data_IF_907737433111
#
_entry.id   IF_907737433111
#
_cell.length_a   1.000
_cell.length_b   1.000
_cell.length_c   1.000
_cell.angle_alpha   90.00
_cell.angle_beta   90.00
_cell.angle_gamma   90.00
#
_symmetry.space_group_name_H-M   'P 1'
#
loop_
_entity.id
_entity.type
_entity.pdbx_description
1 polymer ?
#
# COMPACT_ATOMS: atom_id res chain seq x y z
N UNK A 1 2.20 -14.13 1.72
CA UNK A 1 2.04 -13.00 0.96
C UNK A 1 2.54 -12.86 -0.06
N UNK A 2 3.40 -13.37 -0.34
CA UNK A 2 4.09 -12.64 -1.61
C UNK A 2 3.45 -13.51 -2.64
N UNK A 3 3.01 -14.15 -3.03
CA UNK A 3 1.68 -14.38 -4.17
C UNK A 3 0.80 -13.42 -4.20
N UNK A 4 0.43 -13.18 -3.30
CA UNK A 4 -0.97 -12.22 -2.98
C UNK A 4 -0.30 -10.83 -4.09
N UNK A 5 0.95 -10.50 -3.59
CA UNK A 5 1.28 -9.13 -3.76
C UNK A 5 2.02 -9.45 -5.21
N UNK A 6 2.39 -10.11 -5.69
CA UNK A 6 2.38 -10.77 -6.83
C UNK A 6 1.28 -10.38 -7.76
N UNK A 7 0.40 -10.98 -7.64
CA UNK A 7 -0.98 -10.63 -8.48
C UNK A 7 -1.46 -9.30 -8.92
N UNK A 8 -1.65 -8.91 -7.37
CA UNK A 8 -2.02 -7.58 -7.66
C UNK A 8 -1.11 -6.86 -8.18
N UNK A 9 0.42 -6.47 -8.21
CA UNK A 9 1.26 -5.82 -9.10
C UNK A 9 1.50 -6.25 -10.82
N UNK A 10 0.97 -7.91 -10.67
CA UNK A 10 0.74 -8.38 -11.98
C UNK A 10 -0.51 -7.75 -12.80
N UNK A 11 -1.69 -7.61 -12.30
CA UNK A 11 -3.15 -6.93 -12.37
C UNK A 11 -3.02 -5.75 -12.87
N UNK A 12 -2.41 -4.18 -12.54
CA UNK A 12 -2.41 -3.15 -12.18
C UNK A 12 -1.24 -2.94 -13.22
N UNK A 13 -0.18 -3.42 -13.65
CA UNK A 13 1.11 -3.15 -14.09
C UNK A 13 0.51 -2.43 -15.44
N UNK A 14 -0.80 -2.70 -16.32
CA UNK A 14 -1.20 -2.19 -17.68
C UNK A 14 -1.70 -0.80 -17.17
N UNK A 15 -2.27 -0.48 -15.97
CA UNK A 15 -2.48 0.69 -15.65
C UNK A 15 -1.14 1.68 -15.23
N UNK A 16 -0.26 1.03 -14.54
CA UNK A 16 1.36 1.79 -14.33
C UNK A 16 1.57 2.30 -15.89
N UNK A 17 1.93 1.09 -16.75
CA UNK A 17 2.14 1.59 -18.19
C UNK A 17 1.76 2.45 -18.64
N UNK A 18 0.51 2.44 -18.46
CA UNK A 18 -0.66 3.68 -18.85
C UNK A 18 -0.16 5.40 -18.72
N UNK A 19 0.12 5.17 -17.42
CA UNK A 19 0.52 6.04 -16.55
C UNK A 19 1.94 6.62 -16.69
N UNK A 20 2.69 5.67 -17.45
CA UNK A 20 4.03 6.05 -17.54
C UNK A 20 5.04 6.02 -16.00
N UNK A 21 4.58 4.36 -15.20
CA UNK A 21 4.73 4.41 -13.96
C UNK A 21 5.54 3.54 -13.79
N UNK A 22 6.70 3.09 -13.73
CA UNK A 22 7.45 1.48 -13.08
C UNK A 22 7.54 1.13 -12.03
N UNK A 23 7.32 0.09 -11.86
CA UNK A 23 6.76 -0.80 -10.55
C UNK A 23 7.82 -1.10 -10.40
N UNK A 24 8.90 -1.96 -9.24
CA UNK A 24 9.98 -3.10 -8.80
C UNK A 24 8.94 -3.39 -7.24
N UNK A 25 9.49 -4.71 -7.72
CA UNK A 25 9.33 -5.33 -6.28
C UNK A 25 10.77 -5.99 -5.65
N UNK A 26 10.31 -6.26 -4.19
CA UNK A 26 11.39 -7.21 -3.62
C UNK A 26 10.43 -7.45 -2.95
N UNK A 27 10.51 -9.21 -2.56
CA UNK A 27 9.35 -9.82 -2.22
C UNK A 27 9.61 -10.83 -1.44
N UNK A 28 9.98 -10.94 -0.07
CA UNK A 28 10.67 -12.27 0.36
C UNK A 28 9.69 -12.99 0.83
N UNK A 29 10.10 -14.26 1.09
CA UNK A 29 9.10 -15.11 1.38
C UNK A 29 8.98 -15.90 2.64
N UNK A 30 8.29 -16.95 3.20
CA UNK A 30 8.13 -17.10 4.46
C UNK A 30 7.85 -16.46 5.64
N UNK A 31 7.46 -15.19 5.77
CA UNK A 31 6.55 -14.62 6.30
C UNK A 31 5.14 -15.27 7.07
N UNK A 32 4.79 -16.46 7.69
CA UNK A 32 3.71 -16.53 7.52
C UNK A 32 2.58 -15.53 8.62
N UNK A 33 1.65 -15.12 8.53
CA UNK A 33 0.76 -14.22 8.89
C UNK A 33 -0.52 -15.02 9.08
N UNK A 34 -1.91 -14.41 10.01
CA UNK A 34 -2.87 -15.01 10.01
C UNK A 34 -3.98 -14.16 9.56
N UNK A 35 -3.88 -14.08 8.37
CA UNK A 35 -4.72 -12.90 7.46
C UNK A 35 -5.46 -13.77 6.29
N UNK A 36 -6.94 -13.45 6.23
CA UNK A 36 -7.74 -13.59 4.82
C UNK A 36 -7.09 -12.95 3.88
N UNK A 37 -6.99 -13.97 2.79
CA UNK A 37 -6.50 -13.36 1.12
C UNK A 37 -7.02 -12.71 0.34
N UNK A 38 -8.39 -12.74 0.85
CA UNK A 38 -8.98 -11.43 0.62
C UNK A 38 -8.83 -10.17 1.27
N UNK A 39 -8.61 -10.27 2.61
CA UNK A 39 -7.92 -8.78 2.99
C UNK A 39 -6.92 -8.44 2.38
N UNK A 40 -5.64 -8.88 2.65
CA UNK A 40 -4.11 -8.85 1.89
C UNK A 40 -4.47 -8.27 0.50
N UNK A 41 -5.13 -8.89 -0.21
CA UNK A 41 -5.21 -8.61 -1.58
C UNK A 41 -5.74 -7.08 -1.72
N UNK A 42 -7.12 -6.66 -0.62
CA UNK A 42 -7.52 -5.45 -0.74
C UNK A 42 -7.04 -4.34 -0.16
N UNK A 43 -5.66 -4.92 1.08
CA UNK A 43 -4.71 -3.74 0.91
C UNK A 43 -3.67 -3.88 0.27
N UNK A 44 -3.09 -4.31 -0.35
CA UNK A 44 -2.03 -4.61 -1.73
C UNK A 44 -2.84 -3.57 -2.77
N UNK A 45 -3.93 -3.82 -2.98
CA UNK A 45 -4.47 -3.21 -4.47
C UNK A 45 -4.93 -1.90 -4.02
N UNK A 46 -5.29 -0.85 -3.02
CA UNK A 46 -5.31 0.42 -2.44
C UNK A 46 -4.31 0.95 -2.60
N UNK A 47 -2.86 0.00 -2.18
CA UNK A 47 -1.71 0.61 -1.89
C UNK A 47 -1.10 1.10 -2.84
N UNK A 48 -1.20 0.51 -3.84
CA UNK A 48 -0.69 -0.19 -4.62
C UNK A 48 -1.12 0.75 -6.39
N UNK A 49 -2.33 0.87 -6.41
CA UNK A 49 -3.02 1.49 -7.36
C UNK A 49 -2.98 3.30 -6.86
N UNK A 50 -3.01 3.49 -5.48
CA UNK A 50 -2.90 4.68 -4.67
C UNK A 50 -1.46 4.91 -5.40
N UNK A 51 -0.34 4.04 -5.30
CA UNK A 51 0.65 4.47 -5.34
C UNK A 51 0.97 4.83 -6.63
N UNK A 52 0.47 4.36 -7.65
CA UNK A 52 0.18 4.59 -9.06
C UNK A 52 -0.35 6.26 -9.57
N UNK A 53 -1.91 6.09 -9.31
CA UNK A 53 -3.03 7.44 -9.31
C UNK A 53 -2.26 8.99 -8.94
N UNK A 54 -1.49 8.41 -7.93
CA UNK A 54 -1.00 9.92 -7.41
C UNK A 54 0.23 10.19 -7.58
N UNK A 55 1.15 9.23 -8.03
CA UNK A 55 2.83 9.46 -9.14
C UNK A 55 2.20 10.39 -10.18
N UNK A 56 3.82 10.75 -10.54
CA UNK A 56 4.45 11.25 -11.53
C UNK A 56 4.32 11.10 -12.92
N UNK A 57 4.07 11.23 -13.93
CA UNK A 57 4.88 10.75 -15.14
C UNK A 57 5.77 9.85 -15.19
N UNK A 58 6.40 9.04 -15.41
CA UNK A 58 7.99 8.59 -15.49
C UNK A 58 8.68 8.26 -13.90
N UNK A 59 7.70 8.55 -13.22
CA UNK A 59 7.88 7.84 -11.30
C UNK A 59 7.87 6.32 -11.30
N UNK A 60 8.08 6.31 -10.10
CA UNK A 60 8.25 4.99 -9.64
C UNK A 60 7.49 4.37 -8.44
N UNK A 61 6.90 3.45 -8.62
CA UNK A 61 6.91 2.59 -7.66
C UNK A 61 7.66 1.12 -7.30
N UNK A 62 7.94 1.21 -5.57
CA UNK A 62 8.29 0.23 -5.54
C UNK A 62 7.37 -0.60 -4.20
N UNK A 63 7.46 -1.89 -4.36
CA UNK A 63 6.53 -2.87 -3.30
C UNK A 63 7.64 -3.63 -3.15
N UNK A 64 7.45 -4.08 -1.59
CA UNK A 64 8.25 -4.82 -0.77
C UNK A 64 7.63 -5.20 0.30
N UNK A 65 7.88 -6.60 0.24
CA UNK A 65 7.75 -7.20 1.37
C UNK A 65 8.75 -8.26 2.08
N UNK A 66 8.72 -7.77 3.32
CA UNK A 66 10.05 -8.50 4.35
C UNK A 66 9.79 -8.69 5.63
N UNK A 67 10.81 -9.38 6.21
CA UNK A 67 10.58 -9.55 7.72
C UNK A 67 11.20 -8.56 8.83
N UNK A 68 11.06 -8.13 9.55
CA UNK A 68 12.03 -7.47 10.44
C UNK A 68 11.27 -7.94 11.79
N UNK A 69 11.87 -8.23 12.87
CA UNK A 69 11.91 -9.17 13.68
C UNK A 69 10.58 -10.02 14.01
N UNK A 70 9.74 -9.99 14.40
CA UNK A 70 7.98 -10.74 14.80
C UNK A 70 7.95 -10.21 13.52
N UNK A 71 7.37 -9.45 12.94
CA UNK A 71 6.95 -8.63 12.13
C UNK A 71 7.07 -8.83 10.22
N UNK A 72 6.09 -9.15 9.72
CA UNK A 72 6.13 -9.25 8.42
C UNK A 72 5.75 -7.70 8.08
N UNK A 73 6.75 -7.18 6.86
CA UNK A 73 6.16 -5.93 6.53
C UNK A 73 5.52 -5.39 5.06
N UNK A 74 4.88 -5.14 4.72
CA UNK A 74 4.50 -4.28 2.88
C UNK A 74 4.83 -3.04 3.33
N UNK A 75 5.29 -3.00 2.45
CA UNK A 75 5.88 -1.19 2.14
C UNK A 75 5.80 -1.13 0.77
N UNK A 76 5.19 0.27 0.49
CA UNK A 76 4.93 0.60 -1.00
C UNK A 76 4.80 2.11 -0.71
N UNK A 77 6.30 2.15 -1.64
CA UNK A 77 6.65 3.33 -1.78
C UNK A 77 6.93 4.12 -3.19
N UNK A 78 6.07 5.28 -3.03
CA UNK A 78 6.02 6.12 -4.46
C UNK A 78 6.75 7.13 -4.25
N UNK A 79 7.59 7.54 -5.96
CA UNK A 79 7.78 8.69 -6.10
C UNK A 79 7.16 10.13 -6.61
N UNK A 80 5.59 10.51 -5.99
CA UNK A 80 4.44 10.86 -6.24
C UNK A 80 4.91 12.34 -5.65
N UNK A 81 3.64 12.76 -5.81
CA UNK A 81 3.40 14.55 -5.22
C UNK A 81 3.36 14.64 -3.82
N UNK A 82 3.51 13.68 -3.15
CA UNK A 82 3.30 13.74 -1.76
C UNK A 82 2.23 14.04 -0.85
N UNK A 83 2.14 13.86 0.21
CA UNK A 83 0.58 14.12 0.78
C UNK A 83 1.17 15.60 1.72
N UNK A 84 0.43 16.84 1.52
CA UNK A 84 0.61 18.01 2.64
C UNK A 84 0.85 17.65 4.07
N UNK A 85 1.33 18.65 5.09
CA UNK A 85 1.50 17.66 6.61
C UNK A 85 -0.50 18.12 6.88
N UNK A 86 -1.66 19.40 6.29
CA UNK A 86 -2.74 19.34 6.92
C UNK A 86 -3.42 18.62 6.55
N UNK A 87 -3.13 17.70 5.23
CA UNK A 87 -4.01 16.56 5.10
C UNK A 87 -3.40 15.48 5.80
N UNK A 88 -2.40 14.99 6.35
CA UNK A 88 -1.97 14.03 6.57
C UNK A 88 -2.65 12.94 7.82
N UNK A 89 -3.19 13.99 8.30
CA UNK A 89 -3.95 13.44 10.00
C UNK A 89 -5.63 13.06 8.96
N UNK A 90 -5.88 13.37 7.79
CA UNK A 90 -7.37 13.21 7.24
C UNK A 90 -7.27 11.76 6.47
N UNK A 91 -6.13 11.30 5.81
CA UNK A 91 -5.86 10.97 4.90
C UNK A 91 -6.81 9.60 5.26
N UNK A 92 -7.19 8.89 6.18
CA UNK A 92 -7.73 7.41 6.17
C UNK A 92 -8.94 8.00 6.58
N UNK A 93 -9.56 8.80 6.53
CA UNK A 93 -10.92 9.58 6.75
C UNK A 93 -11.59 9.17 5.41
N UNK A 94 -12.75 8.55 5.42
CA UNK A 94 -13.74 8.49 4.22
C UNK A 94 -13.72 9.52 3.67
N UNK A 95 -14.09 9.53 2.07
CA UNK A 95 -14.10 10.52 1.61
C UNK A 95 -13.22 11.58 1.15
N UNK A 96 -12.48 11.71 2.55
CA UNK A 96 -11.58 12.50 2.46
C UNK A 96 -10.47 12.52 0.70
N UNK A 97 -10.78 13.57 0.40
CA UNK A 97 -8.88 13.94 -1.14
C UNK A 97 -8.23 15.02 -0.69
N UNK A 98 -7.39 14.61 -0.76
CA UNK A 98 -6.08 15.26 -0.91
C UNK A 98 -6.64 16.66 -2.00
N UNK A 99 -6.65 16.42 -3.03
CA UNK A 99 -6.60 17.32 -4.35
C UNK A 99 -8.21 16.77 -4.84
N UNK A 100 -9.26 16.94 -4.86
CA UNK A 100 -10.98 16.83 -5.04
C UNK A 100 -10.62 16.64 -6.50
N UNK A 101 -10.28 17.60 -7.40
CA UNK A 101 -10.68 17.75 -8.90
C UNK A 101 -9.59 16.73 -9.44
N UNK A 102 -8.30 16.47 -8.91
CA UNK A 102 -7.31 15.21 -9.34
C UNK A 102 -8.07 14.11 -8.89
N UNK A 103 -8.79 13.73 -8.30
CA UNK A 103 -9.31 12.68 -7.45
C UNK A 103 -10.25 12.08 -8.69
N UNK A 104 -11.36 12.95 -8.77
CA UNK A 104 -12.29 12.76 -9.75
C UNK A 104 -11.79 12.58 -11.34
N UNK A 105 -10.71 13.21 -11.42
CA UNK A 105 -10.06 12.95 -12.98
C UNK A 105 -9.60 11.38 -12.59
N UNK A 106 -9.19 10.98 -11.85
CA UNK A 106 -8.46 9.77 -11.73
C UNK A 106 -9.74 8.39 -11.09
N UNK A 107 -10.84 9.44 -10.98
CA UNK A 107 -11.66 8.24 -10.62
C UNK A 107 -11.75 7.51 -9.26
N UNK A 108 -11.04 8.64 -8.22
CA UNK A 108 -11.05 7.78 -6.70
C UNK A 108 -12.12 8.25 -6.09
N UNK A 109 -12.86 7.66 -5.35
CA UNK A 109 -14.14 7.44 -4.50
C UNK A 109 -13.17 8.01 -3.34
N UNK A 110 -12.21 8.47 -2.50
CA UNK A 110 -11.88 8.61 -1.28
C UNK A 110 -12.14 7.19 -0.03
N UNK A 111 -12.08 6.59 -0.18
CA UNK A 111 -12.04 5.11 0.43
C UNK A 111 -11.58 4.29 0.27
N UNK A 112 -10.58 4.42 -0.84
CA UNK A 112 -9.54 3.42 -0.27
C UNK A 112 -8.43 3.14 0.70
N UNK A 113 -7.95 4.42 1.16
CA UNK A 113 -7.24 4.32 2.55
C UNK A 113 -8.26 4.08 3.72
N UNK A 114 -9.29 4.51 4.19
CA UNK A 114 -9.86 4.21 5.02
C UNK A 114 -10.52 2.69 4.99
N UNK A 115 -10.31 2.01 3.77
CA UNK A 115 -10.54 0.68 4.18
C UNK A 115 -9.55 -0.05 4.53
N UNK A 116 -8.54 0.43 3.70
CA UNK A 116 -7.13 -0.28 4.07
C UNK A 116 -6.57 -0.25 5.29
N UNK A 117 -6.69 0.61 6.38
CA UNK A 117 -6.69 0.99 7.55
C UNK A 117 -7.59 0.35 8.61
N UNK A 118 -8.73 0.18 7.85
CA UNK A 118 -9.83 -1.13 8.80
C UNK A 118 -9.26 -2.15 8.69
N UNK A 119 -8.62 -2.60 7.39
CA UNK A 119 -8.63 -4.02 7.43
C UNK A 119 -7.77 -4.34 8.23
N UNK A 120 -6.46 -3.59 8.32
CA UNK A 120 -5.21 -3.70 9.31
C UNK A 120 -5.22 -3.81 10.63
N UNK A 121 -6.76 -2.69 10.89
CA UNK A 121 -6.23 -2.71 12.38
C UNK A 121 -7.36 -4.01 12.90
N UNK A 122 -7.91 -4.76 12.14
CA UNK A 122 -8.35 -5.69 12.24
C UNK A 122 -8.08 -7.17 12.09
N UNK A 123 -7.09 -6.68 11.21
CA UNK A 123 -6.09 -7.93 11.63
C UNK A 123 -4.75 -7.90 12.55
N UNK A 124 -4.64 -6.88 13.74
CA UNK A 124 -3.77 -6.95 14.62
C UNK A 124 -2.57 -6.05 14.00
N UNK A 125 -2.54 -5.74 12.44
CA UNK A 125 -1.72 -4.85 12.15
C UNK A 125 -1.28 -3.33 12.62
N UNK A 126 -0.11 -2.44 11.86
CA UNK A 126 -0.09 -1.14 12.18
C UNK A 126 -0.12 -0.65 10.80
N UNK A 127 -0.16 0.91 10.52
CA UNK A 127 0.14 1.04 9.22
C UNK A 127 0.37 2.79 9.44
N UNK A 128 1.25 3.00 8.64
CA UNK A 128 2.35 4.10 9.04
C UNK A 128 2.34 4.43 7.47
N UNK A 129 2.35 6.14 7.71
CA UNK A 129 2.75 6.45 7.10
C UNK A 129 3.87 7.94 6.64
N UNK A 130 4.78 7.79 5.74
CA UNK A 130 5.79 9.02 5.61
C UNK A 130 6.07 9.29 4.44
N UNK A 131 5.47 10.85 4.45
CA UNK A 131 5.58 11.34 3.23
C UNK A 131 6.25 12.89 2.90
N UNK A 132 6.77 12.98 1.68
CA UNK A 132 7.68 14.58 1.68
C UNK A 132 6.31 15.44 0.82
N UNK A 133 6.21 16.36 0.34
CA UNK A 133 5.62 17.00 -0.67
C UNK A 133 6.42 16.75 -2.10
N UNK A 134 6.21 17.01 -2.76
CA UNK A 134 7.20 17.18 -4.19
C UNK A 134 7.87 15.93 -4.46
N UNK A 135 8.45 14.64 -3.52
CA UNK A 135 9.27 13.68 -3.14
C UNK A 135 8.35 12.51 -3.37
N UNK A 136 7.44 11.93 -2.62
CA UNK A 136 6.44 11.12 -2.46
C UNK A 136 6.17 10.66 -1.09
N UNK A 137 5.88 9.79 -1.10
CA UNK A 137 5.00 8.86 0.29
C UNK A 137 5.73 7.29 0.18
N UNK A 138 5.74 6.86 1.55
CA UNK A 138 5.65 5.40 1.73
C UNK A 138 4.90 4.83 2.85
N UNK A 139 4.17 3.73 2.37
CA UNK A 139 3.49 3.35 2.98
C UNK A 139 3.57 2.14 3.43
N UNK A 140 3.30 1.81 4.89
CA UNK A 140 4.36 0.77 5.59
C UNK A 140 3.31 -0.09 6.36
N UNK A 141 2.82 -1.09 6.24
CA UNK A 141 1.77 -1.92 6.88
C UNK A 141 2.76 -3.26 7.31
N UNK A 142 2.55 -3.51 8.65
CA UNK A 142 3.42 -4.73 9.52
C UNK A 142 1.81 -5.63 10.18
N UNK A 143 2.23 -6.23 9.91
CA UNK A 143 1.39 -7.86 11.03
C UNK A 143 2.56 -8.70 12.05
N UNK A 144 1.86 -8.81 12.38
CA UNK A 144 2.48 -10.19 13.41
C UNK A 144 2.46 -11.31 12.76
N UNK A 145 3.83 -11.95 12.86
CA UNK A 145 4.07 -13.08 12.50
C UNK A 145 3.61 -14.36 13.41
N UNK A 146 2.59 -15.18 12.78
CA UNK A 146 2.47 -16.03 13.42
C UNK A 146 2.75 -17.54 13.08
N UNK A 147 3.79 -17.81 14.06
CA UNK A 147 4.71 -18.91 13.82
C UNK A 147 3.84 -19.83 14.80
N UNK A 148 3.85 -20.86 14.26
CA UNK A 148 2.79 -22.40 14.94
C UNK A 148 4.15 -22.87 15.38
N UNK A 149 4.60 -22.91 16.61
CA UNK A 149 5.26 -23.55 17.40
C UNK A 149 5.06 -25.14 17.38
N UNK A 150 5.75 -26.08 16.62
CA UNK A 150 5.85 -27.07 16.53
C UNK A 150 6.19 -28.00 17.78
N UNK A 151 5.24 -28.47 18.26
CA UNK A 151 5.87 -28.57 19.67
C UNK A 151 6.21 -29.79 19.59
N UNK A 152 6.49 -29.66 19.44
CA UNK A 152 6.79 -30.40 19.70
C UNK A 152 7.14 -30.97 20.28
#
# INVERSE_FOLDING_TARGET
MAPTVERVVRMLSAIAQQNNITIETHLEQDSPILILEDDLYQITFNLVENGIKYNVPGGKLDVQLMRQDDNAILQVSDTGMGIPDDALTHIFERFYRVDKARSRATGGSGLGLAIVRAIVLRNRGEITVETKLGKGSVFTVSFPIFETEVDE
#
